data_IF_699666682219
#
_entry.id   IF_699666682219
#
_cell.length_a   1.000
_cell.length_b   1.000
_cell.length_c   1.000
_cell.angle_alpha   90.00
_cell.angle_beta   90.00
_cell.angle_gamma   90.00
#
_symmetry.space_group_name_H-M   'P 1'
#
loop_
_entity.id
_entity.type
_entity.pdbx_description
1 polymer ?
#
# COMPACT_ATOMS: atom_id res chain seq x y z
N UNK A 1 6.30 3.91 19.46
CA UNK A 1 8.17 3.90 20.16
C UNK A 1 8.37 4.90 19.45
N UNK A 2 9.29 5.87 19.47
CA UNK A 2 9.93 7.11 19.01
C UNK A 2 10.89 7.42 20.42
N UNK A 3 11.74 7.08 20.05
CA UNK A 3 13.61 7.24 20.28
C UNK A 3 14.60 6.25 20.01
N UNK A 4 15.61 6.39 20.84
CA UNK A 4 16.43 5.02 20.73
C UNK A 4 16.66 3.82 20.26
N UNK A 5 15.84 3.30 20.52
CA UNK A 5 15.40 2.40 20.32
C UNK A 5 15.03 2.03 18.67
N UNK A 6 13.61 2.77 18.43
CA UNK A 6 13.63 2.66 16.90
C UNK A 6 14.57 3.09 16.17
N UNK A 7 15.21 4.17 16.68
CA UNK A 7 16.96 4.27 15.54
C UNK A 7 17.59 2.79 15.75
N UNK A 8 17.98 2.05 16.39
CA UNK A 8 18.14 0.63 16.80
C UNK A 8 18.21 -0.36 15.93
N UNK A 9 16.51 -0.09 16.09
CA UNK A 9 16.07 -1.51 14.93
C UNK A 9 15.91 -1.08 13.55
N UNK A 10 16.24 0.35 13.33
CA UNK A 10 16.43 0.94 11.49
C UNK A 10 17.96 0.62 11.48
N UNK A 11 18.88 0.97 12.19
CA UNK A 11 20.21 0.75 12.13
C UNK A 11 20.81 -0.97 11.76
N UNK A 12 19.92 -1.51 12.80
CA UNK A 12 20.47 -3.12 12.69
C UNK A 12 19.21 -4.16 11.39
N UNK A 13 18.61 -3.09 10.74
CA UNK A 13 17.55 -3.57 9.67
C UNK A 13 17.18 -4.51 10.86
N UNK A 14 16.62 -4.25 11.56
CA UNK A 14 15.58 -5.81 12.33
C UNK A 14 14.82 -6.30 12.03
N UNK A 15 13.74 -5.22 10.69
CA UNK A 15 13.15 -5.91 9.97
C UNK A 15 12.89 -5.76 8.37
N UNK A 16 14.28 -5.96 8.08
CA UNK A 16 14.50 -5.74 6.77
C UNK A 16 14.31 -6.80 5.70
N UNK A 17 14.04 -7.62 5.90
CA UNK A 17 13.57 -9.20 5.71
C UNK A 17 12.20 -8.92 5.08
N UNK A 18 11.57 -8.49 6.63
CA UNK A 18 10.20 -8.40 6.11
C UNK A 18 9.89 -7.58 5.71
N UNK A 19 10.31 -5.93 5.75
CA UNK A 19 10.08 -5.47 4.39
C UNK A 19 10.05 -5.54 2.98
N UNK A 20 11.50 -6.49 2.93
CA UNK A 20 11.73 -6.91 1.55
C UNK A 20 10.49 -7.75 1.07
N UNK A 21 10.27 -9.05 1.80
CA UNK A 21 8.79 -9.85 1.20
C UNK A 21 7.41 -9.14 1.28
N UNK A 22 7.36 -7.69 2.04
CA UNK A 22 6.23 -7.21 2.31
C UNK A 22 5.96 -6.60 0.64
N UNK A 23 7.10 -5.43 0.49
CA UNK A 23 6.99 -4.95 -0.71
C UNK A 23 6.84 -5.56 -2.14
N UNK A 24 7.76 -6.89 -2.14
CA UNK A 24 7.52 -7.92 -3.32
C UNK A 24 6.33 -8.29 -3.17
N UNK A 25 5.53 -8.99 -2.31
CA UNK A 25 4.08 -8.90 -2.07
C UNK A 25 3.17 -8.13 -2.75
N UNK A 26 3.63 -6.99 -1.89
CA UNK A 26 2.54 -5.92 -2.81
C UNK A 26 3.17 -5.35 -4.67
N UNK A 27 3.92 -5.34 -4.59
CA UNK A 27 4.71 -5.26 -6.08
C UNK A 27 3.89 -6.50 -7.04
N UNK A 28 3.65 -7.58 -6.76
CA UNK A 28 2.90 -9.00 -7.34
C UNK A 28 1.81 -8.67 -7.25
N UNK A 29 0.59 -8.17 -6.34
CA UNK A 29 -0.39 -8.03 -5.82
C UNK A 29 -1.38 -7.21 -7.05
N UNK A 30 -2.37 -7.90 -8.15
CA UNK A 30 -2.74 -7.45 -8.96
C UNK A 30 -3.94 -6.60 -8.63
N UNK A 31 -4.56 -6.89 -7.44
CA UNK A 31 -5.49 -5.66 -6.95
C UNK A 31 -5.18 -4.47 -6.63
N UNK A 32 -3.54 -4.55 -6.42
CA UNK A 32 -2.92 -3.25 -6.15
C UNK A 32 -1.99 -2.85 -7.38
N UNK A 33 -2.41 -3.05 -8.33
CA UNK A 33 -1.93 -2.80 -10.02
C UNK A 33 -3.41 -1.29 -10.25
N UNK A 34 -2.30 -0.09 -10.96
CA UNK A 34 -3.46 0.86 -11.58
C UNK A 34 -2.94 0.75 -13.11
N UNK A 35 -3.97 0.56 -13.71
CA UNK A 35 -3.86 0.12 -15.14
C UNK A 35 -4.84 2.02 -15.59
N UNK A 36 -3.92 2.71 -16.58
CA UNK A 36 -3.81 3.98 -17.09
C UNK A 36 -3.38 3.57 -18.79
N UNK A 37 -3.68 4.70 -19.40
CA UNK A 37 -3.27 4.80 -20.87
C UNK A 37 -1.71 4.45 -20.84
N UNK A 38 -0.98 4.47 -19.99
CA UNK A 38 1.10 4.42 -19.68
C UNK A 38 0.52 3.18 -19.55
N UNK A 39 0.15 2.08 -18.82
CA UNK A 39 0.27 0.85 -18.69
C UNK A 39 -0.15 0.39 -17.11
N UNK A 40 0.35 -0.66 -16.60
CA UNK A 40 -0.15 -1.13 -15.80
C UNK A 40 0.98 -0.88 -14.62
N UNK A 41 1.08 0.19 -13.13
CA UNK A 41 2.07 0.16 -12.36
C UNK A 41 1.36 0.05 -10.89
N UNK A 42 2.54 -0.83 -10.44
CA UNK A 42 2.21 -0.80 -8.94
C UNK A 42 3.04 1.20 -8.41
N UNK A 43 2.48 1.79 -7.10
CA UNK A 43 2.59 2.93 -6.52
C UNK A 43 2.44 3.45 -5.35
N UNK A 44 2.68 4.14 -4.82
CA UNK A 44 2.19 4.87 -3.81
C UNK A 44 1.46 6.00 -4.28
N UNK A 45 0.57 6.26 -3.23
CA UNK A 45 -0.54 5.81 -2.21
C UNK A 45 -1.20 4.97 -3.55
N UNK A 46 -1.76 3.49 -2.87
CA UNK A 46 -2.78 2.70 -3.14
C UNK A 46 -3.55 2.41 -1.98
N UNK A 47 -4.70 2.84 -2.29
CA UNK A 47 -5.91 2.19 -1.48
C UNK A 47 -6.68 0.92 -2.29
N UNK A 48 -6.57 -0.12 -1.68
CA UNK A 48 -7.52 -0.99 -1.94
C UNK A 48 -8.70 -1.84 -1.06
N UNK A 49 -10.16 -1.67 -1.26
CA UNK A 49 -11.08 -2.27 -0.87
C UNK A 49 -12.10 -3.23 -1.74
N UNK A 50 -12.17 -4.41 -1.17
CA UNK A 50 -12.56 -5.21 -1.50
C UNK A 50 -12.03 -5.42 -3.12
N UNK A 51 -10.90 -5.61 -2.99
CA UNK A 51 -9.73 -5.51 -4.16
C UNK A 51 -10.05 -5.21 -5.75
N UNK A 52 -11.03 -4.01 -5.13
CA UNK A 52 -11.16 -2.34 -6.39
C UNK A 52 -9.61 -1.51 -5.79
N UNK A 53 -9.24 -0.77 -6.76
CA UNK A 53 -8.39 0.06 -6.20
C UNK A 53 -9.43 1.95 -6.46
N UNK A 54 -9.61 2.31 -5.09
CA UNK A 54 -10.14 3.29 -4.54
C UNK A 54 -9.72 4.77 -4.91
N UNK A 55 -10.01 5.56 -5.61
CA UNK A 55 -9.56 6.83 -5.94
C UNK A 55 -10.19 7.82 -4.84
N UNK A 56 -8.82 7.71 -3.68
CA UNK A 56 -8.32 8.76 -2.27
C UNK A 56 -8.33 9.91 -2.57
N UNK A 57 -8.25 10.13 -3.75
CA UNK A 57 -8.48 12.12 -3.72
C UNK A 57 -9.87 12.65 -3.91
N UNK A 58 -11.17 11.68 -3.73
CA UNK A 58 -12.26 12.33 -3.83
C UNK A 58 -12.71 12.26 -2.47
N UNK A 59 -13.44 13.38 -2.50
CA UNK A 59 -14.07 13.15 -1.07
C UNK A 59 -15.33 12.52 -1.04
N UNK A 60 -15.25 11.66 0.22
CA UNK A 60 -16.10 10.84 0.79
C UNK A 60 -15.93 9.60 0.35
N UNK A 61 -14.37 9.15 -0.31
CA UNK A 61 -14.38 8.45 -1.44
C UNK A 61 -14.46 7.02 -0.25
N UNK A 62 -13.95 7.13 0.98
CA UNK A 62 -14.29 6.18 2.46
C UNK A 62 -15.95 5.38 2.32
N UNK A 63 -16.81 6.36 2.91
CA UNK A 63 -18.15 5.84 2.32
C UNK A 63 -18.26 5.38 1.26
N UNK A 64 -17.89 5.50 0.05
CA UNK A 64 -18.06 4.64 -1.10
C UNK A 64 -17.30 3.41 -1.29
N UNK A 65 -16.66 3.12 -1.09
CA UNK A 65 -15.50 2.12 -0.65
C UNK A 65 -16.25 1.02 0.36
N UNK A 66 -17.05 1.28 1.10
CA UNK A 66 -17.97 0.35 1.75
C UNK A 66 -19.13 0.58 1.89
N UNK A 67 -19.70 1.35 0.78
CA UNK A 67 -21.18 1.20 0.64
C UNK A 67 -21.50 0.08 -0.61
N UNK A 68 -22.32 -0.83 0.15
CA UNK A 68 -22.72 -2.32 -0.94
C UNK A 68 -23.40 -2.00 -2.10
N UNK A 69 -22.47 -2.58 -3.36
CA UNK A 69 -22.97 -2.37 -4.63
C UNK A 69 -23.70 -4.04 -4.61
#
# INVERSE_FOLDING_TARGET
MTGPESDRLVETGAFAQQITRNLTAAENDPALRRTDQQGSRFGTPTVVVNGKVVDWQQPGWLDSAFAKT
#
